data_IF_818713887032
#
_entry.id   IF_818713887032
#
_cell.length_a   1.000
_cell.length_b   1.000
_cell.length_c   1.000
_cell.angle_alpha   90.00
_cell.angle_beta   90.00
_cell.angle_gamma   90.00
#
_symmetry.space_group_name_H-M   'P 1'
#
loop_
_entity.id
_entity.type
_entity.pdbx_description
1 polymer ?
#
# COMPACT_ATOMS: atom_id res chain seq x y z
N UNK A 1 9.40 -23.49 30.26
CA UNK A 1 8.53 -23.73 29.33
C UNK A 1 7.37 -22.30 29.35
N UNK A 2 8.00 -21.49 28.33
CA UNK A 2 7.62 -19.46 28.65
C UNK A 2 6.08 -19.60 27.97
N UNK A 3 4.85 -19.44 28.36
CA UNK A 3 3.65 -19.38 27.73
C UNK A 3 3.96 -17.67 26.90
N UNK A 4 3.69 -17.96 25.83
CA UNK A 4 3.95 -16.91 24.62
C UNK A 4 2.53 -16.43 24.09
N UNK A 5 1.81 -16.04 25.53
CA UNK A 5 0.39 -15.81 24.86
C UNK A 5 0.51 -14.58 23.63
N UNK A 6 0.37 -15.10 22.46
CA UNK A 6 0.15 -14.52 21.36
C UNK A 6 -0.92 -13.54 21.66
N UNK A 7 -1.21 -12.29 22.13
CA UNK A 7 -2.71 -11.62 21.90
C UNK A 7 -3.29 -11.55 20.64
N UNK A 8 -3.63 -12.84 20.37
CA UNK A 8 -4.87 -13.19 19.59
C UNK A 8 -5.82 -11.63 19.44
N UNK A 9 -5.76 -10.73 18.89
CA UNK A 9 -6.15 -10.07 18.77
C UNK A 9 -7.70 -9.94 18.12
N UNK A 10 -8.86 -10.60 18.68
CA UNK A 10 -9.84 -10.89 18.37
C UNK A 10 -10.54 -10.12 17.09
N UNK A 11 -10.19 -10.63 16.12
CA UNK A 11 -11.16 -10.12 14.81
C UNK A 11 -12.99 -10.16 15.16
N UNK A 12 -13.46 -8.80 15.54
CA UNK A 12 -14.54 -8.84 15.43
C UNK A 12 -15.03 -8.89 13.99
N UNK A 13 -15.25 -9.83 13.39
CA UNK A 13 -15.55 -10.22 11.64
C UNK A 13 -16.70 -8.97 11.37
N UNK A 14 -17.42 -8.73 11.83
CA UNK A 14 -18.65 -7.88 11.39
C UNK A 14 -18.21 -6.60 11.22
N UNK A 15 -17.53 -5.89 12.54
CA UNK A 15 -16.58 -4.37 12.35
C UNK A 15 -15.84 -4.56 11.53
N UNK A 16 -14.89 -5.49 11.24
CA UNK A 16 -13.72 -5.73 10.38
C UNK A 16 -14.50 -5.25 9.00
N UNK A 17 -15.14 -6.27 8.80
CA UNK A 17 -16.16 -6.31 7.32
C UNK A 17 -16.93 -5.03 7.18
N UNK A 18 -17.14 -4.42 8.16
CA UNK A 18 -18.22 -3.00 7.68
C UNK A 18 -17.51 -2.20 7.19
N UNK A 19 -15.91 -2.17 8.21
CA UNK A 19 -15.15 -1.05 8.17
C UNK A 19 -14.15 -1.16 6.46
N UNK A 20 -14.04 -2.02 6.08
CA UNK A 20 -13.47 -2.80 4.92
C UNK A 20 -14.41 -2.20 3.72
N UNK A 21 -15.73 -2.09 4.06
CA UNK A 21 -16.69 -2.20 3.21
C UNK A 21 -16.76 -0.71 2.88
N UNK A 22 -16.42 -0.05 4.28
CA UNK A 22 -16.87 1.54 4.33
C UNK A 22 -15.64 2.24 3.74
N UNK A 23 -14.26 2.10 3.74
CA UNK A 23 -13.28 2.44 2.83
C UNK A 23 -13.19 2.27 1.58
N UNK A 24 -13.78 1.46 1.33
CA UNK A 24 -14.19 1.10 -0.54
C UNK A 24 -15.11 2.20 -0.92
N UNK A 25 -16.22 2.11 0.16
CA UNK A 25 -16.97 2.98 -0.78
C UNK A 25 -16.76 4.62 -0.49
N UNK A 26 -16.15 4.55 0.92
CA UNK A 26 -15.78 6.32 0.84
C UNK A 26 -14.77 6.54 -0.42
N UNK A 27 -13.87 5.81 -0.65
CA UNK A 27 -12.57 6.07 -1.72
C UNK A 27 -12.72 5.55 -2.88
N UNK A 28 -14.04 6.19 -3.59
CA UNK A 28 -14.47 5.78 -4.79
C UNK A 28 -13.57 5.84 -5.96
N UNK A 29 -13.40 6.91 -5.53
CA UNK A 29 -12.10 7.95 -6.85
C UNK A 29 -10.75 7.37 -7.05
N UNK A 30 -10.56 6.78 -5.70
CA UNK A 30 -9.18 5.66 -5.32
C UNK A 30 -9.46 4.50 -5.57
N UNK A 31 -8.21 3.46 -5.38
CA UNK A 31 -8.49 2.02 -4.93
C UNK A 31 -7.94 2.17 -3.53
N UNK A 32 -8.54 0.88 -3.25
CA UNK A 32 -8.26 0.68 -1.55
C UNK A 32 -7.53 -0.30 -1.56
N UNK A 33 -6.29 -0.97 -0.82
CA UNK A 33 -5.34 -2.01 -0.42
C UNK A 33 -5.51 -2.09 0.87
N UNK A 34 -5.80 -3.58 1.10
CA UNK A 34 -5.76 -4.30 2.65
C UNK A 34 -4.79 -5.01 2.99
N UNK A 35 -4.39 -5.08 4.00
CA UNK A 35 -3.36 -6.10 4.91
C UNK A 35 -3.96 -7.16 4.81
N UNK A 36 -2.95 -8.35 3.94
CA UNK A 36 -2.82 -9.86 4.47
C UNK A 36 -3.66 -10.00 5.50
N UNK A 37 -3.19 -9.34 6.55
CA UNK A 37 -3.46 -10.36 7.92
C UNK A 37 -4.77 -10.34 8.25
N UNK A 38 -5.85 -9.39 7.71
CA UNK A 38 -6.80 -9.46 8.01
C UNK A 38 -7.97 -10.98 7.31
N UNK A 39 -7.17 -11.64 6.46
CA UNK A 39 -7.07 -13.01 5.64
C UNK A 39 -7.21 -13.92 6.86
N UNK A 40 -6.91 -13.85 8.62
CA UNK A 40 -7.00 -14.66 9.16
C UNK A 40 -8.80 -15.02 9.49
N UNK A 41 -9.38 -13.87 9.27
CA UNK A 41 -10.84 -14.30 9.45
C UNK A 41 -11.54 -15.16 8.13
N UNK A 42 -12.01 -16.10 7.99
CA UNK A 42 -12.34 -16.86 6.65
C UNK A 42 -13.77 -15.99 6.36
N UNK A 43 -14.46 -15.38 6.69
CA UNK A 43 -15.38 -14.31 6.31
C UNK A 43 -15.30 -12.91 5.31
N UNK A 44 -13.75 -12.48 6.00
CA UNK A 44 -13.39 -11.44 5.63
C UNK A 44 -12.68 -11.70 4.31
N UNK A 45 -11.53 -12.98 4.22
CA UNK A 45 -10.85 -13.28 3.60
C UNK A 45 -11.83 -13.54 1.93
N UNK A 46 -13.09 -14.32 2.47
CA UNK A 46 -14.44 -14.49 0.76
C UNK A 46 -14.66 -13.32 1.06
N UNK A 47 -14.54 -12.02 1.57
CA UNK A 47 -15.32 -10.91 0.99
C UNK A 47 -14.20 -10.24 0.00
N UNK A 48 -12.72 -10.50 0.55
CA UNK A 48 -11.87 -9.95 -0.07
C UNK A 48 -11.45 -10.50 -1.51
N UNK A 49 -11.83 -11.24 -1.79
CA UNK A 49 -11.68 -12.44 -2.52
C UNK A 49 -12.82 -11.91 -3.74
N UNK A 50 -14.06 -11.89 -3.49
CA UNK A 50 -15.25 -11.51 -4.26
C UNK A 50 -15.49 -10.44 -4.43
N UNK A 51 -15.20 -8.88 -3.37
CA UNK A 51 -14.85 -7.67 -4.34
C UNK A 51 -13.65 -7.59 -5.01
N UNK A 52 -12.84 -8.44 -5.28
CA UNK A 52 -11.50 -8.20 -6.28
C UNK A 52 -10.71 -7.09 -5.30
N UNK A 53 -10.53 -6.49 -4.41
CA UNK A 53 -9.62 -5.74 -3.87
C UNK A 53 -8.30 -5.86 -3.61
N UNK A 54 -7.04 -4.77 -3.51
CA UNK A 54 -5.90 -4.93 -3.58
C UNK A 54 -5.55 -5.35 -2.19
N UNK A 55 -4.62 -6.05 -1.93
CA UNK A 55 -4.13 -6.84 -0.77
C UNK A 55 -2.87 -6.74 -0.97
N UNK A 56 -2.10 -6.15 0.68
CA UNK A 56 -0.55 -5.81 0.77
C UNK A 56 -0.12 -7.43 1.43
N UNK A 57 0.91 -7.53 0.83
CA UNK A 57 1.31 -8.63 1.60
C UNK A 57 2.93 -8.40 1.56
N UNK A 58 3.72 -8.69 3.20
CA UNK A 58 5.16 -8.52 2.76
C UNK A 58 6.16 -9.30 3.31
N UNK A 59 5.57 -10.96 2.88
CA UNK A 59 6.27 -12.29 2.99
C UNK A 59 6.05 -13.18 2.09
N UNK A 60 6.74 -14.26 2.04
CA UNK A 60 6.36 -15.48 0.75
C UNK A 60 4.65 -15.85 1.38
N UNK A 61 5.18 -16.51 2.85
CA UNK A 61 4.38 -17.24 3.83
C UNK A 61 2.98 -16.46 3.06
N UNK A 62 2.63 -15.02 3.38
CA UNK A 62 1.88 -13.82 3.10
C UNK A 62 1.18 -14.07 2.10
N UNK A 63 1.94 -14.19 0.66
CA UNK A 63 1.58 -14.25 -0.33
C UNK A 63 1.11 -15.65 -0.84
N UNK A 64 1.58 -16.38 -0.26
CA UNK A 64 0.71 -17.61 -0.59
C UNK A 64 -0.53 -18.19 0.19
N UNK A 65 -0.58 -17.45 1.42
CA UNK A 65 -2.07 -17.30 2.46
C UNK A 65 -2.93 -16.77 1.04
N UNK A 66 -2.39 -15.51 0.73
CA UNK A 66 -3.40 -14.90 -0.29
C UNK A 66 -4.13 -15.95 -1.49
N UNK A 67 -2.88 -15.94 -1.99
CA UNK A 67 -3.46 -17.00 -3.11
C UNK A 67 -4.26 -18.41 -2.82
N UNK A 68 -4.04 -19.14 -2.00
CA UNK A 68 -4.51 -20.12 -1.12
C UNK A 68 -6.04 -19.64 -0.97
N UNK A 69 -6.65 -18.58 -0.51
CA UNK A 69 -7.53 -17.64 -0.64
C UNK A 69 -8.06 -17.13 -1.71
N UNK A 70 -7.34 -17.59 -2.73
CA UNK A 70 -8.45 -16.74 -4.20
C UNK A 70 -7.81 -15.72 -4.69
N UNK A 71 -6.82 -14.75 -3.98
CA UNK A 71 -6.84 -13.48 -4.56
C UNK A 71 -5.65 -13.99 -5.80
N UNK A 72 -6.12 -13.00 -6.51
CA UNK A 72 -5.68 -12.88 -8.07
C UNK A 72 -4.17 -12.66 -7.89
N UNK A 73 -3.12 -12.74 -8.49
CA UNK A 73 -1.93 -12.17 -8.43
C UNK A 73 -1.78 -10.65 -9.33
N UNK A 74 -2.78 -10.48 -9.93
CA UNK A 74 -3.32 -9.10 -10.84
C UNK A 74 -3.75 -8.04 -9.26
N UNK A 75 -4.01 -8.36 -8.28
CA UNK A 75 -4.40 -7.58 -7.15
C UNK A 75 -3.38 -7.33 -5.78
N UNK A 76 -2.15 -8.47 -6.16
CA UNK A 76 -1.36 -8.36 -5.12
C UNK A 76 -0.20 -7.05 -4.91
N UNK A 77 0.30 -6.59 -3.74
CA UNK A 77 1.23 -5.11 -4.07
C UNK A 77 2.57 -6.24 -2.90
N UNK A 78 3.21 -6.16 -3.33
CA UNK A 78 4.50 -7.24 -2.52
C UNK A 78 5.07 -5.81 -1.79
N UNK A 79 5.40 -6.20 -0.79
CA UNK A 79 6.45 -5.25 0.22
C UNK A 79 7.36 -6.18 0.64
N UNK A 80 8.18 -6.78 -0.07
CA UNK A 80 9.12 -7.82 0.22
C UNK A 80 10.40 -7.03 1.24
N UNK A 81 10.20 -8.12 2.42
CA UNK A 81 11.06 -8.50 3.18
C UNK A 81 12.24 -8.84 3.11
N UNK A 82 12.26 -9.62 2.26
CA UNK A 82 13.74 -10.15 2.27
C UNK A 82 13.72 -10.69 0.15
N UNK A 83 14.62 -11.57 0.00
CA UNK A 83 14.96 -12.09 -1.12
C UNK A 83 13.92 -13.26 -1.38
N UNK A 84 13.51 -14.10 -0.90
CA UNK A 84 12.97 -15.20 -1.01
C UNK A 84 10.86 -14.66 -1.20
N UNK A 85 10.97 -13.35 -0.68
CA UNK A 85 9.73 -12.54 -1.03
C UNK A 85 9.49 -11.82 -2.21
N UNK A 86 11.06 -11.56 -2.91
CA UNK A 86 11.10 -11.14 -4.18
C UNK A 86 10.79 -12.27 -5.23
N UNK A 87 11.47 -13.10 -4.95
CA UNK A 87 11.46 -14.46 -5.74
C UNK A 87 10.22 -15.14 -5.66
N UNK A 88 9.32 -15.17 -4.67
CA UNK A 88 7.74 -15.71 -4.57
C UNK A 88 7.11 -14.71 -5.21
N UNK A 89 7.18 -13.22 -5.42
CA UNK A 89 6.29 -12.19 -5.84
C UNK A 89 6.53 -12.54 -7.32
N UNK A 90 7.82 -12.25 -8.10
CA UNK A 90 8.16 -12.77 -9.33
C UNK A 90 7.71 -14.00 -9.99
N UNK A 91 7.82 -14.86 -9.08
CA UNK A 91 7.65 -16.72 -9.52
C UNK A 91 5.61 -16.67 -10.07
N UNK A 92 5.08 -16.05 -9.24
CA UNK A 92 3.67 -15.84 -8.86
C UNK A 92 3.08 -14.67 -9.76
N UNK A 93 4.13 -13.59 -9.88
CA UNK A 93 3.59 -12.38 -10.81
C UNK A 93 2.83 -11.58 -10.32
N UNK A 94 3.14 -11.27 -9.26
CA UNK A 94 2.45 -10.14 -8.44
C UNK A 94 2.60 -8.66 -9.24
N UNK A 95 1.28 -8.05 -8.88
CA UNK A 95 0.82 -7.13 -9.95
C UNK A 95 1.85 -5.77 -9.59
N UNK A 96 2.24 -5.77 -8.29
CA UNK A 96 3.44 -4.36 -8.50
C UNK A 96 4.15 -5.05 -7.20
N UNK A 97 5.24 -4.68 -7.24
CA UNK A 97 6.60 -5.01 -6.19
C UNK A 97 6.63 -3.15 -5.72
N UNK A 98 6.93 -3.24 -4.27
CA UNK A 98 7.44 -2.06 -2.97
C UNK A 98 9.23 -2.35 -3.48
N UNK A 99 10.00 -1.17 -3.70
CA UNK A 99 11.30 -1.73 -3.22
C UNK A 99 11.40 -0.50 -2.90
N UNK A 100 12.54 -1.14 -1.54
CA UNK A 100 12.68 0.02 -0.58
C UNK A 100 14.56 0.45 -0.33
N UNK A 101 14.97 -0.40 -1.39
CA UNK A 101 16.68 -0.30 -1.42
C UNK A 101 17.58 -0.68 -2.55
N UNK A 102 18.40 -0.14 -3.02
CA UNK A 102 19.27 -0.26 -4.21
C UNK A 102 19.57 -1.67 -4.08
N UNK A 103 19.43 -2.64 -3.19
CA UNK A 103 19.79 -4.37 -3.18
C UNK A 103 18.49 -5.18 -3.44
N UNK A 104 17.46 -4.29 -3.15
CA UNK A 104 16.35 -5.17 -3.65
C UNK A 104 15.67 -4.88 -4.81
N UNK A 105 16.16 -3.64 -5.70
CA UNK A 105 16.48 -3.05 -7.48
C UNK A 105 17.17 -4.53 -7.93
N UNK A 106 18.11 -4.63 -7.40
CA UNK A 106 19.30 -5.47 -7.75
C UNK A 106 18.71 -7.27 -7.95
N UNK A 107 18.23 -7.36 -6.51
CA UNK A 107 17.83 -8.48 -7.10
C UNK A 107 16.02 -8.70 -7.76
N UNK A 108 15.29 -7.78 -7.58
CA UNK A 108 14.65 -7.92 -8.31
C UNK A 108 14.79 -8.34 -9.73
N UNK A 109 15.64 -7.31 -9.90
CA UNK A 109 16.14 -7.16 -11.68
C UNK A 109 16.38 -8.64 -12.07
N UNK A 110 17.25 -8.95 -11.39
CA UNK A 110 17.80 -10.68 -11.72
C UNK A 110 16.84 -11.82 -11.74
N UNK A 111 16.16 -11.71 -11.00
CA UNK A 111 14.90 -12.69 -10.75
C UNK A 111 13.24 -12.71 -11.22
N UNK A 112 13.44 -11.35 -12.06
CA UNK A 112 12.33 -10.75 -13.25
C UNK A 112 12.34 -11.80 -14.19
N UNK A 113 10.59 -12.62 -14.23
CA UNK A 113 11.02 -13.29 -15.62
C UNK A 113 10.10 -12.33 -16.43
N UNK A 114 9.64 -11.09 -16.25
CA UNK A 114 9.11 -10.34 -17.17
C UNK A 114 9.53 -9.04 -16.51
N UNK A 115 8.97 -7.62 -17.77
CA UNK A 115 8.73 -6.55 -17.01
C UNK A 115 8.12 -6.48 -15.59
N UNK A 116 8.82 -6.14 -14.26
CA UNK A 116 8.00 -6.14 -13.08
C UNK A 116 7.15 -5.10 -13.06
N UNK A 117 6.66 -4.44 -12.74
CA UNK A 117 5.77 -3.19 -12.28
C UNK A 117 6.45 -3.12 -10.62
N UNK A 118 7.26 -1.36 -10.56
CA UNK A 118 7.48 -1.32 -9.47
C UNK A 118 7.08 0.01 -8.86
N UNK A 119 7.26 0.40 -7.48
CA UNK A 119 6.20 1.16 -6.78
C UNK A 119 7.93 1.35 -6.38
N UNK A 120 8.73 2.51 -6.16
CA UNK A 120 9.87 3.07 -5.47
C UNK A 120 9.05 3.49 -3.67
N UNK A 121 9.63 2.96 -2.45
CA UNK A 121 9.67 3.58 -1.46
C UNK A 121 9.90 4.90 -1.24
N UNK A 122 8.98 5.86 -0.73
CA UNK A 122 9.49 7.29 -0.65
C UNK A 122 10.88 7.02 0.93
N UNK A 123 10.83 8.46 0.82
CA UNK A 123 11.51 8.86 2.36
C UNK A 123 13.04 9.21 1.45
N UNK A 124 14.30 9.01 2.42
CA UNK A 124 15.61 10.22 2.40
C UNK A 124 16.40 8.94 1.12
N UNK A 125 15.94 7.76 1.14
CA UNK A 125 16.61 7.38 0.19
C UNK A 125 16.09 6.65 -1.04
N UNK A 126 14.91 7.40 -1.69
CA UNK A 126 14.28 7.62 -2.32
C UNK A 126 15.06 7.41 -3.97
N UNK A 127 15.66 8.36 -3.62
CA UNK A 127 16.63 8.94 -5.09
C UNK A 127 17.55 7.86 -5.47
N UNK A 128 18.15 7.50 -4.34
CA UNK A 128 19.21 6.05 -4.94
C UNK A 128 18.51 4.80 -5.52
N UNK A 129 17.27 4.69 -5.03
CA UNK A 129 16.61 3.08 -4.92
C UNK A 129 16.00 3.51 -6.19
N UNK A 130 15.82 5.02 -6.87
CA UNK A 130 14.82 5.27 -8.34
C UNK A 130 16.68 4.81 -9.24
N UNK A 131 17.88 5.97 -9.02
CA UNK A 131 18.81 5.53 -10.02
C UNK A 131 18.61 4.20 -10.06
N UNK A 132 18.80 2.82 -9.08
CA UNK A 132 19.32 1.92 -9.39
C UNK A 132 18.00 0.80 -10.44
N UNK A 133 16.62 1.84 -10.26
CA UNK A 133 15.75 0.87 -10.27
C UNK A 133 15.78 1.22 -12.12
N UNK A 134 16.07 2.78 -12.47
CA UNK A 134 16.33 2.91 -13.32
C UNK A 134 17.70 2.76 -14.39
N UNK A 135 18.23 1.94 -14.00
CA UNK A 135 19.02 1.56 -14.66
C UNK A 135 19.05 -0.67 -14.64
N UNK A 136 18.15 -0.97 -14.24
CA UNK A 136 17.28 -1.86 -15.13
C UNK A 136 16.66 -2.17 -15.90
N UNK A 137 16.16 -2.56 -17.15
CA UNK A 137 15.00 -2.80 -18.51
C UNK A 137 13.91 -3.42 -17.73
N UNK A 138 14.28 -4.77 -16.70
CA UNK A 138 13.27 -5.62 -16.52
C UNK A 138 12.32 -5.02 -15.41
N UNK A 139 12.62 -3.79 -14.75
CA UNK A 139 11.78 -3.21 -14.06
C UNK A 139 11.21 -2.00 -14.57
N UNK A 140 9.85 -1.74 -14.55
CA UNK A 140 9.11 -0.62 -14.90
C UNK A 140 8.52 -0.34 -13.87
N UNK A 141 9.52 1.40 -13.70
CA UNK A 141 8.40 2.08 -12.05
C UNK A 141 7.56 3.10 -12.88
N UNK A 142 6.59 2.05 -11.70
CA UNK A 142 4.78 3.59 -12.39
C UNK A 142 4.26 3.92 -11.34
N UNK A 143 5.51 4.19 -10.43
CA UNK A 143 4.83 5.00 -8.92
C UNK A 143 5.58 4.96 -7.79
N UNK A 144 5.13 5.90 -6.63
CA UNK A 144 5.47 6.14 -5.26
C UNK A 144 4.85 5.09 -4.31
N UNK A 145 5.18 4.87 -3.59
CA UNK A 145 5.06 4.54 -2.45
C UNK A 145 5.46 4.97 -0.81
N UNK A 146 4.43 5.35 -0.49
CA UNK A 146 4.33 6.41 1.31
C UNK A 146 3.82 6.12 2.02
N UNK A 147 4.13 5.90 3.05
CA UNK A 147 3.30 5.71 4.61
C UNK A 147 3.22 7.19 5.30
N UNK A 148 2.21 7.15 5.89
CA UNK A 148 1.88 8.18 6.81
C UNK A 148 2.74 7.83 8.28
N UNK A 149 3.54 9.18 8.71
CA UNK A 149 3.95 9.09 10.13
C UNK A 149 2.56 9.29 11.18
N UNK A 150 1.84 8.51 11.96
CA UNK A 150 0.84 8.72 12.36
C UNK A 150 0.79 9.22 13.87
N UNK A 151 2.49 9.67 14.23
CA UNK A 151 2.72 10.81 14.96
C UNK A 151 2.72 12.21 14.57
N UNK A 152 3.06 12.64 13.27
CA UNK A 152 2.81 13.73 12.85
C UNK A 152 2.28 13.96 11.55
N UNK A 153 1.61 13.07 10.68
CA UNK A 153 1.17 13.01 9.76
C UNK A 153 -0.27 11.88 9.60
N UNK A 154 -1.19 11.51 10.79
CA UNK A 154 -2.06 10.36 10.68
C UNK A 154 -2.71 10.38 9.79
N UNK A 155 -2.83 11.72 9.10
CA UNK A 155 -3.81 11.35 8.00
C UNK A 155 -3.41 11.21 6.16
N UNK A 156 -1.62 10.89 6.34
CA UNK A 156 -0.96 11.14 5.14
C UNK A 156 -0.99 12.19 4.53
N UNK A 157 -1.78 13.09 4.78
CA UNK A 157 -1.70 14.96 3.57
C UNK A 157 0.16 14.77 3.73
N UNK A 158 0.72 15.31 4.32
CA UNK A 158 2.01 15.36 4.32
C UNK A 158 2.60 14.67 3.38
N UNK A 159 2.85 13.10 3.42
CA UNK A 159 3.40 12.11 2.83
C UNK A 159 3.00 12.03 1.36
N UNK A 160 1.83 12.56 1.09
CA UNK A 160 0.92 12.58 -0.37
C UNK A 160 1.71 14.15 -0.86
N UNK A 161 1.84 15.39 -0.16
CA UNK A 161 2.45 16.23 -0.65
C UNK A 161 3.90 16.03 -1.38
N UNK A 162 4.74 15.13 -0.06
CA UNK A 162 5.63 14.89 -0.54
C UNK A 162 5.92 14.23 -1.47
N UNK A 163 5.50 12.72 -1.66
CA UNK A 163 5.62 11.58 -2.95
C UNK A 163 5.28 12.79 -4.15
N UNK A 164 4.23 13.18 -4.05
CA UNK A 164 3.34 14.73 -5.37
C UNK A 164 4.87 15.46 -5.95
N UNK A 165 5.78 16.29 -4.70
CA UNK A 165 7.12 16.41 -4.97
C UNK A 165 7.86 15.98 -5.21
N UNK A 166 7.97 14.85 -5.53
CA UNK A 166 9.29 13.67 -5.68
C UNK A 166 9.03 13.37 -7.03
N UNK A 167 7.72 12.61 -7.39
CA UNK A 167 7.23 12.47 -9.08
C UNK A 167 7.72 13.65 -9.27
N UNK A 168 7.72 15.01 -9.55
CA UNK A 168 7.83 16.09 -10.29
C UNK A 168 9.64 16.16 -10.41
N UNK A 169 10.06 16.26 -9.11
CA UNK A 169 11.92 16.48 -9.23
C UNK A 169 12.14 14.81 -9.68
N UNK A 170 11.23 13.67 -9.90
CA UNK A 170 11.68 12.61 -10.44
C UNK A 170 11.61 12.57 -12.69
N UNK A 171 10.47 13.49 -12.31
CA UNK A 171 10.36 14.07 -13.97
C UNK A 171 11.12 14.69 -14.25
N UNK A 172 12.11 15.91 -13.45
CA UNK A 172 12.68 16.72 -14.05
C UNK A 172 14.20 16.20 -14.57
N UNK A 173 14.31 15.36 -13.55
CA UNK A 173 15.81 14.60 -13.91
C UNK A 173 16.00 13.25 -14.73
N UNK A 174 14.90 12.92 -14.29
CA UNK A 174 15.10 11.55 -15.10
C UNK A 174 14.28 10.73 -16.53
N UNK A 175 13.32 11.89 -16.75
CA UNK A 175 12.23 12.22 -17.66
C UNK A 175 11.77 10.85 -17.58
N UNK A 176 10.97 10.86 -16.42
CA UNK A 176 9.76 9.83 -16.64
C UNK A 176 8.67 10.27 -15.87
N UNK A 177 7.58 10.00 -16.23
CA UNK A 177 6.28 10.54 -15.66
C UNK A 177 6.00 9.33 -15.02
N UNK A 178 5.59 9.48 -13.31
CA UNK A 178 5.03 8.24 -12.86
C UNK A 178 3.52 8.61 -12.93
N UNK A 179 2.65 7.42 -12.52
CA UNK A 179 1.18 7.59 -12.86
C UNK A 179 0.55 7.11 -11.24
N UNK A 180 0.71 6.63 -10.53
CA UNK A 180 0.93 6.22 -9.48
C UNK A 180 1.34 6.59 -8.10
N UNK A 181 0.36 6.81 -7.14
CA UNK A 181 0.91 7.07 -5.93
C UNK A 181 0.37 5.65 -4.88
N UNK A 182 0.97 5.17 -4.09
CA UNK A 182 0.15 4.05 -2.73
C UNK A 182 0.65 5.12 -1.84
N UNK A 183 -0.13 5.44 -0.95
CA UNK A 183 -0.14 6.03 0.46
C UNK A 183 -0.89 4.83 1.07
N UNK A 184 -0.07 4.55 2.01
CA UNK A 184 0.05 3.39 3.53
C UNK A 184 -0.15 4.15 4.96
N UNK A 185 -0.60 3.61 5.82
CA UNK A 185 -0.30 3.11 7.36
C UNK A 185 -1.22 4.58 7.50
N UNK A 186 -2.63 4.81 6.96
CA UNK A 186 -3.72 5.69 7.44
C UNK A 186 -4.59 5.17 8.70
N UNK A 187 -3.80 5.78 10.02
CA UNK A 187 -4.22 5.41 10.86
C UNK A 187 -5.68 6.19 11.18
N UNK A 188 -6.69 5.28 11.23
CA UNK A 188 -8.08 5.89 11.37
C UNK A 188 -8.77 5.95 13.36
N UNK A 189 -7.28 5.70 13.86
CA UNK A 189 -7.84 5.50 15.35
C UNK A 189 -8.44 6.37 16.04
N UNK A 190 -7.99 8.05 15.12
CA UNK A 190 -8.27 9.17 15.66
C UNK A 190 -10.01 9.35 15.32
N UNK A 191 -10.29 9.11 13.85
CA UNK A 191 -11.61 8.98 13.15
C UNK A 191 -12.83 8.86 13.20
N UNK A 192 -12.52 8.42 14.67
CA UNK A 192 -14.18 7.90 15.52
C UNK A 192 -14.66 6.42 13.75
N UNK A 193 -14.22 6.68 13.21
CA UNK A 193 -14.36 5.62 12.10
C UNK A 193 -16.21 5.67 11.63
N UNK A 194 -16.33 7.16 11.73
CA UNK A 194 -17.51 7.99 11.72
C UNK A 194 -17.44 7.96 9.62
N UNK A 195 -19.00 7.20 9.15
CA UNK A 195 -18.57 7.67 7.50
C UNK A 195 -18.13 9.00 6.90
N UNK A 196 -18.95 9.96 7.95
CA UNK A 196 -18.72 11.01 7.75
C UNK A 196 -17.18 11.37 7.68
N UNK A 197 -16.59 11.45 8.78
CA UNK A 197 -15.60 11.40 9.10
C UNK A 197 -14.48 11.18 8.01
N UNK A 198 -14.78 9.89 7.56
CA UNK A 198 -13.93 9.26 6.55
C UNK A 198 -13.93 9.40 5.32
N UNK A 199 -14.82 10.64 4.95
CA UNK A 199 -15.49 11.00 3.73
C UNK A 199 -14.61 12.48 3.54
N UNK A 200 -14.64 13.21 4.73
CA UNK A 200 -13.49 14.54 4.87
C UNK A 200 -12.35 14.27 4.02
N UNK A 201 -11.98 13.19 4.90
CA UNK A 201 -10.41 12.78 4.65
C UNK A 201 -9.84 12.61 3.68
N UNK A 202 -11.25 11.21 2.65
CA UNK A 202 -11.12 11.28 1.03
C UNK A 202 -11.13 12.51 0.49
N UNK A 203 -12.16 13.56 1.01
CA UNK A 203 -12.23 14.29 0.12
C UNK A 203 -10.94 15.03 0.13
N UNK A 204 -10.27 15.42 1.71
CA UNK A 204 -9.03 16.20 1.74
C UNK A 204 -7.75 15.81 0.59
N UNK A 205 -7.77 14.32 0.65
CA UNK A 205 -6.78 13.76 -0.12
C UNK A 205 -6.94 13.96 -1.64
N UNK A 206 -8.54 14.06 -1.99
CA UNK A 206 -8.49 14.53 -3.39
C UNK A 206 -8.08 15.63 -3.71
N UNK A 207 -8.05 16.98 -3.12
CA UNK A 207 -7.40 17.90 -3.11
C UNK A 207 -6.28 18.20 -2.98
N UNK A 208 -5.88 17.45 -1.79
CA UNK A 208 -4.31 17.47 -2.29
C UNK A 208 -4.12 17.02 -3.40
N UNK A 209 -4.41 16.05 -4.30
CA UNK A 209 -3.69 15.55 -4.85
C UNK A 209 -4.12 16.60 -6.48
N UNK A 210 -5.35 17.51 -6.13
CA UNK A 210 -6.00 17.91 -7.25
C UNK A 210 -5.33 19.36 -7.18
N UNK A 211 -4.92 20.12 -5.98
CA UNK A 211 -3.76 21.52 -6.08
C UNK A 211 -2.28 21.11 -6.45
N UNK A 212 -1.97 20.01 -5.79
CA UNK A 212 -0.67 19.58 -6.07
C UNK A 212 -0.51 19.72 -7.75
N UNK A 213 -1.29 18.42 -8.21
CA UNK A 213 -1.32 18.36 -9.54
C UNK A 213 -1.30 20.02 -10.63
N UNK A 214 -2.18 20.42 -10.35
CA UNK A 214 -2.50 21.53 -10.89
C UNK A 214 -1.45 22.99 -11.02
N UNK A 215 -1.04 22.93 -9.22
CA UNK A 215 0.48 23.90 -8.78
C UNK A 215 2.07 23.37 -9.83
N UNK A 216 2.13 21.98 -10.05
CA UNK A 216 3.13 21.71 -10.75
C UNK A 216 2.91 20.97 -12.15
N UNK A 217 1.50 21.00 -12.66
CA UNK A 217 1.36 20.74 -14.22
C UNK A 217 1.44 18.81 -14.35
N UNK A 218 1.20 18.43 -13.32
CA UNK A 218 1.27 17.25 -13.36
C UNK A 218 0.21 16.47 -13.89
N UNK A 219 0.41 15.72 -14.66
CA UNK A 219 -0.87 14.34 -14.79
C UNK A 219 -1.44 14.05 -13.48
N UNK A 220 -2.83 13.73 -13.29
CA UNK A 220 -2.96 13.42 -12.12
C UNK A 220 -2.75 11.74 -11.76
N UNK A 221 -2.02 11.44 -10.62
CA UNK A 221 -2.00 10.14 -10.66
C UNK A 221 -3.17 9.10 -10.02
N UNK A 222 -3.23 7.89 -10.55
CA UNK A 222 -3.92 7.05 -9.55
C UNK A 222 -3.50 6.88 -8.38
N UNK A 223 -4.40 7.39 -7.34
CA UNK A 223 -4.04 7.12 -5.79
C UNK A 223 -4.51 5.52 -5.44
N UNK A 224 -3.88 4.90 -4.78
CA UNK A 224 -4.19 3.81 -3.95
C UNK A 224 -4.13 4.32 -2.64
N UNK A 225 -4.94 3.90 -1.38
CA UNK A 225 -5.13 4.12 -0.13
C UNK A 225 -4.92 2.95 0.59
N UNK A 226 -3.89 2.88 1.77
CA UNK A 226 -3.64 1.28 2.49
C UNK A 226 -3.89 2.18 4.02
N UNK A 227 -5.42 1.59 4.51
CA UNK A 227 -5.21 2.06 6.12
C UNK A 227 -4.45 0.73 7.00
N UNK A 228 -3.99 1.53 7.82
CA UNK A 228 -3.03 0.59 8.79
C UNK A 228 -4.07 -0.80 9.41
N UNK A 229 -3.45 -1.54 9.99
CA UNK A 229 -4.38 -2.77 10.25
C UNK A 229 -4.85 -2.16 10.92
N UNK A 230 -4.61 -1.29 12.29
CA UNK A 230 -5.59 -1.09 13.32
C UNK A 230 -6.83 -0.48 13.32
N UNK A 231 -6.66 0.12 11.74
CA UNK A 231 -7.76 1.13 11.55
C UNK A 231 -8.61 0.21 11.09
N UNK A 232 -9.00 -0.97 10.97
CA UNK A 232 -10.17 -2.34 10.45
C UNK A 232 -10.78 -3.26 11.64
N UNK A 233 -9.70 -2.58 13.02
CA UNK A 233 -9.90 -3.45 14.14
C UNK A 233 -10.89 -3.50 15.48
N UNK A 234 -11.69 -3.79 15.90
CA UNK A 234 -12.83 -2.82 17.10
C UNK A 234 -11.30 -2.11 18.13
N UNK A 235 -12.04 -0.84 17.90
CA UNK A 235 -11.35 -0.51 19.48
C UNK A 235 -10.92 -1.42 20.86
N UNK A 236 -9.69 -1.41 20.53
CA UNK A 236 -9.36 -2.12 22.24
C UNK A 236 -10.14 -1.42 22.88
N UNK A 237 -11.64 -1.67 23.95
CA UNK A 237 -12.29 -1.02 24.68
C UNK A 237 -10.90 -0.81 26.20
N UNK A 238 -9.92 -1.18 25.80
CA UNK A 238 -8.80 -1.87 27.35
C UNK A 238 -7.49 -0.87 26.82
N UNK A 239 -7.65 0.07 26.61
CA UNK A 239 -6.70 1.16 26.51
C UNK A 239 -7.46 2.20 27.14
N UNK A 240 -7.18 2.17 28.50
CA UNK A 240 -7.39 3.12 29.67
C UNK A 240 -6.08 3.68 30.08
#
# INVERSE_FOLDING_TARGET
MTTYIERQVLLDESVTLRRCALWRNVFKGSSVSFPVQLMSSPPVAAWMGRCRVTVDVDTAAELDMALACGIQPAQLVMHPRDGAALARAAAVRAARLVISSEEQATVAARGAQRIEQVLVAGGARSREVMAEVLAHRQLDVVGLHCAADPSDDPLGMGALRSALADMVLIRRRCSVVLSRISLAGLDGGQLCLRPWALRQVAEALDEVVHEQCARYRYPRPALTVAPSFSALLPRNLNVA
#
